data_IF_930647017501
#
_entry.id   IF_930647017501
#
_cell.length_a   1.000
_cell.length_b   1.000
_cell.length_c   1.000
_cell.angle_alpha   90.00
_cell.angle_beta   90.00
_cell.angle_gamma   90.00
#
_symmetry.space_group_name_H-M   'P 1'
#
loop_
_entity.id
_entity.type
_entity.pdbx_description
1 polymer ?
#
# COMPACT_ATOMS: atom_id res chain seq x y z
N UNK A 1 -6.35 26.67 3.53
CA UNK A 1 -6.57 25.83 4.21
C UNK A 1 -8.07 25.60 3.86
N UNK A 2 -8.61 24.24 3.31
CA UNK A 2 -10.24 24.61 3.16
C UNK A 2 -10.36 23.24 4.60
N UNK A 3 -11.87 24.15 4.99
CA UNK A 3 -12.31 22.94 6.07
C UNK A 3 -13.01 22.14 5.40
N UNK A 4 -13.26 20.95 5.74
CA UNK A 4 -14.51 19.83 5.19
C UNK A 4 -14.51 18.74 6.46
N UNK A 5 -15.45 17.69 6.28
CA UNK A 5 -15.08 16.73 6.49
C UNK A 5 -14.97 15.38 6.29
N UNK A 6 -14.70 14.54 6.98
CA UNK A 6 -14.14 13.06 6.38
C UNK A 6 -14.92 12.12 7.17
N UNK A 7 -15.37 10.64 6.58
CA UNK A 7 -16.10 9.90 7.20
C UNK A 7 -14.63 9.11 7.89
N UNK A 8 -15.06 8.60 9.29
CA UNK A 8 -14.12 7.45 9.79
C UNK A 8 -14.41 6.24 9.90
N UNK A 9 -14.31 5.09 10.48
CA UNK A 9 -14.15 3.96 10.70
C UNK A 9 -13.20 3.83 11.96
N UNK A 10 -13.91 2.98 12.90
CA UNK A 10 -13.21 2.77 13.87
C UNK A 10 -12.88 1.32 13.84
N UNK A 11 -11.81 0.88 14.65
CA UNK A 11 -11.15 -0.71 14.71
C UNK A 11 -11.94 -1.08 15.43
N UNK A 12 -13.48 -1.05 16.03
CA UNK A 12 -14.35 -1.88 16.82
C UNK A 12 -15.14 -2.03 15.22
N UNK A 13 -15.23 -1.04 14.77
CA UNK A 13 -16.76 -0.52 13.42
C UNK A 13 -15.63 -2.22 12.49
N UNK A 14 -14.60 -1.56 12.30
CA UNK A 14 -14.26 -2.56 11.03
C UNK A 14 -14.49 -4.28 11.57
N UNK A 15 -14.16 -4.58 12.46
CA UNK A 15 -13.90 -6.18 12.94
C UNK A 15 -15.25 -6.72 13.43
N UNK A 16 -16.49 -5.64 13.36
CA UNK A 16 -17.83 -5.72 13.29
C UNK A 16 -18.12 -5.92 12.40
N UNK A 17 -18.09 -5.16 11.02
CA UNK A 17 -19.19 -5.08 10.04
C UNK A 17 -17.98 -5.32 8.45
N UNK A 18 -16.65 -5.62 8.77
CA UNK A 18 -16.16 -5.70 7.32
C UNK A 18 -15.22 -4.25 7.22
N UNK A 19 -14.53 -4.43 6.25
CA UNK A 19 -13.98 -2.92 5.85
C UNK A 19 -14.73 -2.16 5.20
N UNK A 20 -14.23 -0.93 4.79
CA UNK A 20 -15.24 0.47 4.47
C UNK A 20 -16.22 -0.25 2.97
N UNK A 21 -15.03 -0.68 2.27
CA UNK A 21 -15.17 -0.85 0.91
C UNK A 21 -16.61 -1.93 0.40
N UNK A 22 -16.82 -2.71 1.78
CA UNK A 22 -17.39 -4.16 1.45
C UNK A 22 -18.98 -3.52 1.84
N UNK A 23 -19.01 -2.15 2.06
CA UNK A 23 -20.37 -1.14 2.17
C UNK A 23 -20.90 -0.28 1.31
N UNK A 24 -20.21 -0.32 0.42
CA UNK A 24 -20.21 0.55 -0.84
C UNK A 24 -21.27 -0.29 -2.29
N UNK A 25 -22.33 -0.15 -2.43
CA UNK A 25 -23.45 -0.63 -3.70
C UNK A 25 -22.31 -1.02 -4.66
N UNK A 26 -21.83 -0.24 -5.54
CA UNK A 26 -20.86 -0.65 -6.49
C UNK A 26 -20.09 -1.77 -6.00
N UNK A 27 -19.32 -1.88 -5.34
CA UNK A 27 -18.25 -3.06 -4.50
C UNK A 27 -19.11 -4.07 -4.43
N UNK A 28 -20.16 -4.25 -3.72
CA UNK A 28 -21.03 -5.38 -3.85
C UNK A 28 -21.38 -5.76 -4.61
N UNK A 29 -22.06 -4.99 -6.45
CA UNK A 29 -22.43 -5.48 -7.74
C UNK A 29 -21.12 -5.60 -8.08
N UNK A 30 -20.07 -4.91 -8.41
CA UNK A 30 -18.60 -5.25 -9.25
C UNK A 30 -17.69 -6.40 -8.79
N UNK A 31 -18.20 -6.93 -7.78
CA UNK A 31 -17.04 -7.67 -7.23
C UNK A 31 -17.62 -8.05 -6.23
N UNK A 32 -18.74 -8.92 -6.26
CA UNK A 32 -19.76 -9.73 -5.83
C UNK A 32 -18.80 -11.54 -6.48
N UNK A 33 -18.63 -11.68 -7.84
CA UNK A 33 -18.10 -12.51 -8.07
C UNK A 33 -16.73 -13.05 -8.61
N UNK A 34 -15.55 -12.15 -7.88
CA UNK A 34 -14.40 -11.95 -7.76
C UNK A 34 -14.12 -12.62 -6.33
N UNK A 35 -13.19 -13.85 -6.54
CA UNK A 35 -12.62 -14.84 -5.65
C UNK A 35 -11.30 -14.73 -5.28
N UNK A 36 -10.26 -13.90 -5.86
CA UNK A 36 -9.10 -14.12 -6.26
C UNK A 36 -8.10 -12.38 -5.55
N UNK A 37 -7.56 -12.80 -4.49
CA UNK A 37 -6.83 -11.86 -4.20
C UNK A 37 -5.06 -11.70 -4.67
N UNK A 38 -4.74 -10.91 -5.40
CA UNK A 38 -3.19 -10.92 -5.66
C UNK A 38 -2.37 -9.80 -5.09
N UNK A 39 -0.98 -10.63 -4.55
CA UNK A 39 -0.07 -9.59 -4.05
C UNK A 39 0.94 -9.77 -4.65
N UNK A 40 1.40 -8.40 -4.84
CA UNK A 40 3.03 -8.17 -5.21
C UNK A 40 3.71 -7.39 -4.04
N UNK A 41 5.04 -8.10 -4.34
CA UNK A 41 5.73 -7.97 -3.17
C UNK A 41 6.60 -6.94 -3.54
N UNK A 42 7.58 -6.30 -2.18
CA UNK A 42 8.57 -5.07 -2.41
C UNK A 42 9.72 -5.41 -3.41
N UNK A 43 10.18 -4.52 -3.63
CA UNK A 43 11.90 -4.69 -4.05
C UNK A 43 12.33 -3.31 -5.10
N UNK A 44 11.85 -2.71 -5.01
CA UNK A 44 12.47 -1.41 -5.24
C UNK A 44 12.17 -1.57 -6.93
N UNK A 45 12.99 -0.78 -8.06
CA UNK A 45 12.38 -1.08 -9.19
C UNK A 45 12.63 -2.11 -10.02
N UNK A 46 13.35 -3.12 -9.39
CA UNK A 46 12.98 -4.78 -9.51
C UNK A 46 11.60 -5.54 -9.61
N UNK A 47 11.32 -5.13 -8.77
CA UNK A 47 9.40 -5.41 -8.43
C UNK A 47 8.68 -4.71 -8.85
N UNK A 48 8.62 -3.54 -9.58
CA UNK A 48 7.92 -2.43 -10.30
C UNK A 48 7.69 -3.01 -11.53
N UNK A 49 9.36 -3.59 -12.30
CA UNK A 49 9.26 -3.94 -13.55
C UNK A 49 8.63 -5.61 -13.75
N UNK A 50 8.85 -6.22 -12.72
CA UNK A 50 8.44 -7.72 -12.54
C UNK A 50 6.89 -7.63 -12.34
N UNK A 51 5.73 -6.71 -11.71
CA UNK A 51 4.88 -6.46 -11.52
C UNK A 51 4.41 -5.95 -12.75
N UNK A 52 4.79 -5.39 -13.47
CA UNK A 52 4.27 -5.29 -14.82
C UNK A 52 3.94 -6.52 -15.98
N UNK A 53 5.00 -7.02 -15.71
CA UNK A 53 5.05 -8.46 -16.55
C UNK A 53 3.83 -9.62 -15.76
N UNK A 54 3.72 -9.53 -14.63
CA UNK A 54 2.86 -10.00 -13.54
C UNK A 54 1.15 -9.98 -13.98
N UNK A 55 1.29 -8.58 -13.98
CA UNK A 55 0.04 -7.93 -14.06
C UNK A 55 -0.28 -8.39 -15.31
N UNK A 56 0.07 -8.10 -16.54
CA UNK A 56 0.08 -8.81 -18.16
C UNK A 56 -0.27 -10.23 -18.21
N UNK A 57 0.97 -10.70 -17.35
CA UNK A 57 0.30 -12.60 -17.61
C UNK A 57 -1.11 -12.69 -17.18
N UNK A 58 -1.83 -12.01 -15.91
CA UNK A 58 -2.74 -12.18 -15.62
C UNK A 58 -3.98 -11.59 -16.20
N UNK A 59 -3.56 -10.48 -16.91
CA UNK A 59 -4.48 -10.28 -18.20
C UNK A 59 -4.62 -11.27 -19.45
N UNK A 60 -3.93 -11.61 -19.82
CA UNK A 60 -3.45 -12.65 -20.64
C UNK A 60 -3.95 -14.08 -20.36
N UNK A 61 -3.91 -14.59 -19.15
CA UNK A 61 -4.80 -15.88 -18.53
C UNK A 61 -6.05 -15.52 -18.31
N UNK A 62 -6.80 -14.57 -18.20
CA UNK A 62 -8.37 -13.98 -18.29
C UNK A 62 -8.48 -14.44 -16.91
N UNK A 63 -7.21 -13.72 -15.96
CA UNK A 63 -7.45 -14.38 -14.37
C UNK A 63 -7.73 -12.45 -13.90
N UNK A 64 -7.21 -11.39 -14.11
CA UNK A 64 -7.91 -10.22 -14.04
C UNK A 64 -9.05 -9.56 -13.62
N UNK A 65 -10.43 -10.35 -14.68
CA UNK A 65 -11.25 -10.11 -13.88
C UNK A 65 -12.16 -10.79 -12.86
N UNK A 66 -11.16 -11.82 -12.61
CA UNK A 66 -11.76 -12.56 -11.24
C UNK A 66 -10.62 -11.95 -9.89
N UNK A 67 -10.21 -10.61 -10.11
CA UNK A 67 -8.86 -10.39 -8.89
C UNK A 67 -10.03 -9.38 -8.04
N UNK A 68 -10.29 -9.54 -7.10
CA UNK A 68 -11.36 -8.64 -6.44
C UNK A 68 -10.20 -7.63 -5.63
N UNK A 69 -9.01 -7.81 -5.51
CA UNK A 69 -7.75 -6.83 -4.43
C UNK A 69 -6.75 -7.07 -5.09
N UNK A 70 -6.19 -6.32 -5.32
CA UNK A 70 -4.77 -5.91 -5.35
C UNK A 70 -3.95 -5.68 -3.99
N UNK A 71 -2.90 -6.49 -3.28
CA UNK A 71 -1.99 -5.81 -2.45
C UNK A 71 -0.93 -6.06 -3.05
N UNK A 72 -0.73 -4.70 -2.69
CA UNK A 72 1.09 -4.08 -2.93
C UNK A 72 1.77 -3.33 -2.19
N UNK A 73 3.22 -3.28 -2.21
CA UNK A 73 4.41 -3.05 -1.25
C UNK A 73 5.02 -2.47 -2.07
N UNK A 74 6.09 -1.14 -1.81
CA UNK A 74 6.97 -0.87 -2.34
C UNK A 74 6.79 -0.85 -3.91
N UNK A 75 7.85 -1.00 -4.35
CA UNK A 75 8.02 -1.25 -6.06
C UNK A 75 6.74 -2.07 -6.64
N UNK A 76 6.22 -2.98 -5.96
CA UNK A 76 4.37 -3.85 -6.60
C UNK A 76 3.83 -2.72 -6.70
N UNK A 77 3.95 -1.61 -5.23
CA UNK A 77 2.99 -0.68 -5.56
C UNK A 77 2.98 0.73 -6.78
N UNK A 78 4.31 0.50 -7.17
CA UNK A 78 4.96 1.82 -7.52
C UNK A 78 4.71 1.78 -9.30
N UNK A 79 4.37 0.19 -9.37
CA UNK A 79 3.61 -0.02 -10.39
C UNK A 79 2.19 -0.65 -10.47
N UNK A 80 1.69 -0.86 -9.55
CA UNK A 80 0.11 -1.39 -9.14
C UNK A 80 -0.79 -0.34 -8.98
N UNK A 81 -0.05 1.11 -8.95
CA UNK A 81 -1.19 1.99 -9.01
C UNK A 81 -1.45 3.05 -9.67
N UNK A 82 -0.39 3.08 -11.11
CA UNK A 82 -0.51 3.70 -12.72
C UNK A 82 -1.49 2.39 -13.27
N UNK A 83 -1.55 1.00 -13.09
CA UNK A 83 -2.40 0.15 -13.66
C UNK A 83 -3.87 0.30 -13.44
N UNK A 84 -3.78 0.68 -11.89
CA UNK A 84 -5.32 0.45 -11.34
C UNK A 84 -5.74 1.92 -11.88
N UNK A 85 -5.28 3.29 -11.94
CA UNK A 85 -5.51 4.33 -12.46
C UNK A 85 -5.63 4.83 -13.39
N UNK A 86 -5.11 3.98 -14.59
CA UNK A 86 -4.79 4.35 -16.32
C UNK A 86 -6.18 3.89 -16.84
N UNK A 87 -6.17 5.18 -17.66
CA UNK A 87 -7.60 4.86 -18.76
C UNK A 87 -7.16 3.68 -19.65
N UNK A 88 -6.15 3.73 -19.72
CA UNK A 88 -5.07 3.01 -21.01
C UNK A 88 -3.80 1.78 -20.67
N UNK A 89 -4.62 1.01 -20.57
CA UNK A 89 -3.87 -0.52 -20.22
C UNK A 89 -2.95 -0.95 -21.33
N UNK A 90 -3.13 -0.40 -22.31
CA UNK A 90 -2.63 -1.19 -23.92
C UNK A 90 -1.26 -0.24 -23.50
N UNK A 91 -1.46 0.59 -23.39
CA UNK A 91 -0.54 1.77 -23.35
C UNK A 91 0.75 1.64 -21.90
N UNK A 92 -0.04 1.10 -20.97
CA UNK A 92 0.68 0.69 -19.66
C UNK A 92 2.04 -0.66 -20.01
N UNK A 93 1.05 -1.21 -20.35
CA UNK A 93 1.65 -2.79 -21.14
C UNK A 93 2.87 -2.83 -21.66
N UNK A 94 2.53 -2.04 -22.77
CA UNK A 94 2.92 -1.81 -24.09
C UNK A 94 3.48 -3.39 -24.92
N UNK A 95 4.22 -3.18 -25.46
CA UNK A 95 4.86 -4.28 -26.60
C UNK A 95 5.03 -5.46 -25.75
N UNK A 96 4.61 -6.72 -25.62
CA UNK A 96 5.29 -8.23 -25.25
C UNK A 96 6.16 -8.27 -26.22
N UNK A 97 6.94 -9.16 -25.55
CA UNK A 97 8.09 -9.40 -26.62
C UNK A 97 8.43 -11.00 -25.86
N UNK A 98 8.98 -11.59 -26.88
CA UNK A 98 9.56 -13.49 -26.64
C UNK A 98 10.93 -12.95 -25.76
N UNK A 99 10.86 -13.33 -24.25
CA UNK A 99 12.11 -13.39 -23.62
C UNK A 99 13.27 -13.50 -24.46
N UNK A 100 13.28 -14.84 -25.40
CA UNK A 100 14.61 -15.07 -26.21
C UNK A 100 14.86 -14.21 -27.26
N UNK A 101 13.83 -13.07 -27.51
CA UNK A 101 14.37 -11.95 -28.17
C UNK A 101 14.88 -11.08 -27.40
N UNK A 102 14.85 -10.60 -26.25
CA UNK A 102 15.01 -9.59 -25.40
C UNK A 102 16.89 -9.67 -25.51
N UNK A 103 17.27 -8.61 -25.96
CA UNK A 103 18.99 -8.10 -25.44
C UNK A 103 18.79 -7.14 -25.10
N UNK A 104 20.42 -6.94 -24.59
CA UNK A 104 20.69 -5.52 -23.69
C UNK A 104 20.77 -4.41 -24.77
N UNK A 105 20.56 -4.75 -25.89
CA UNK A 105 20.45 -3.54 -26.91
C UNK A 105 18.99 -3.10 -27.10
N UNK A 106 17.84 -4.04 -27.12
CA UNK A 106 17.02 -3.58 -27.78
C UNK A 106 15.89 -3.77 -26.37
N UNK A 107 16.36 -3.99 -25.02
CA UNK A 107 15.83 -3.70 -23.92
C UNK A 107 15.36 -2.34 -23.34
N UNK A 108 15.78 -1.28 -24.60
CA UNK A 108 16.07 0.07 -24.13
C UNK A 108 14.85 0.47 -25.36
N UNK A 109 14.23 -0.27 -26.39
CA UNK A 109 13.65 0.30 -27.82
C UNK A 109 12.23 -0.41 -27.06
N UNK A 110 11.23 -0.07 -25.92
CA UNK A 110 10.40 -0.65 -25.32
C UNK A 110 9.13 0.62 -25.66
N UNK A 111 7.85 0.18 -25.95
CA UNK A 111 6.82 1.29 -26.50
C UNK A 111 7.07 2.46 -25.71
N UNK A 112 7.51 3.99 -26.47
CA UNK A 112 7.73 4.81 -25.38
C UNK A 112 7.08 5.37 -24.17
N UNK A 113 5.90 4.82 -24.06
CA UNK A 113 5.01 5.50 -23.13
C UNK A 113 5.00 4.26 -22.43
N UNK A 114 5.19 3.16 -22.38
CA UNK A 114 4.93 1.76 -21.31
C UNK A 114 5.68 2.25 -19.96
N UNK A 115 5.09 1.44 -18.98
CA UNK A 115 5.83 1.50 -17.92
C UNK A 115 7.11 0.78 -17.79
N UNK A 116 7.59 -0.37 -18.60
CA UNK A 116 8.98 -0.48 -18.96
C UNK A 116 9.70 0.69 -19.06
N UNK A 117 8.88 1.39 -20.32
CA UNK A 117 9.96 2.64 -21.11
C UNK A 117 9.86 3.61 -19.85
N UNK A 118 9.38 3.78 -18.80
CA UNK A 118 9.19 4.80 -17.99
C UNK A 118 10.38 4.17 -16.68
N UNK A 119 10.43 2.72 -16.39
CA UNK A 119 11.14 2.61 -15.56
C UNK A 119 12.54 2.51 -16.28
N UNK A 120 12.89 2.05 -17.54
CA UNK A 120 14.16 2.04 -17.79
C UNK A 120 14.97 3.10 -18.48
N UNK A 121 13.88 4.25 -18.40
CA UNK A 121 15.07 5.19 -18.94
C UNK A 121 14.66 6.47 -18.41
N UNK A 122 14.53 6.22 -17.16
CA UNK A 122 14.41 7.64 -15.93
C UNK A 122 15.61 7.32 -15.36
N UNK A 123 16.52 8.47 -15.73
CA UNK A 123 17.62 8.70 -14.59
C UNK A 123 16.98 9.16 -13.17
N UNK A 124 16.06 9.39 -12.59
CA UNK A 124 15.56 9.39 -11.15
C UNK A 124 15.89 8.28 -10.56
N UNK A 125 15.74 6.87 -11.01
CA UNK A 125 16.16 5.60 -10.56
C UNK A 125 17.12 5.37 -10.17
N UNK A 126 17.64 5.76 -11.38
CA UNK A 126 19.43 5.35 -10.64
C UNK A 126 19.72 6.24 -9.46
N UNK A 127 19.20 7.43 -9.41
CA UNK A 127 19.81 8.12 -8.38
C UNK A 127 19.16 8.20 -7.30
N UNK A 128 18.05 7.47 -7.20
CA UNK A 128 17.15 6.96 -5.97
C UNK A 128 17.29 5.92 -5.12
N UNK A 129 18.26 4.82 -6.18
CA UNK A 129 18.96 3.71 -6.11
C UNK A 129 20.30 4.07 -4.97
N UNK A 130 20.79 4.50 -5.81
CA UNK A 130 22.44 5.26 -5.51
C UNK A 130 22.18 6.51 -4.00
N UNK A 131 21.18 7.05 -3.46
CA UNK A 131 21.52 7.70 -3.15
C UNK A 131 22.18 9.25 -3.18
N UNK A 132 22.28 9.34 -4.74
CA UNK A 132 22.57 10.69 -4.80
C UNK A 132 21.76 11.73 -5.47
N UNK A 133 20.24 11.49 -4.95
CA UNK A 133 19.44 12.40 -5.37
C UNK A 133 20.00 13.81 -4.32
N UNK A 134 20.26 14.58 -4.60
CA UNK A 134 20.15 15.70 -3.72
C UNK A 134 18.71 16.60 -3.67
N UNK A 135 18.03 15.71 -2.86
CA UNK A 135 16.66 16.64 -2.87
C UNK A 135 16.58 17.84 -2.37
N UNK A 136 15.52 18.53 -3.43
CA UNK A 136 15.47 20.04 -3.27
C UNK A 136 13.57 20.04 -2.45
N UNK A 137 13.89 20.21 -1.59
CA UNK A 137 12.33 20.34 -0.47
C UNK A 137 11.63 19.51 0.09
N UNK A 138 10.66 19.46 0.46
CA UNK A 138 9.79 18.66 1.65
C UNK A 138 9.45 17.78 0.35
N UNK A 139 8.80 17.28 -0.28
CA UNK A 139 8.29 17.24 -1.51
C UNK A 139 8.73 16.35 -2.50
N UNK A 140 10.07 16.63 -2.62
CA UNK A 140 10.86 16.01 -3.73
C UNK A 140 10.82 14.30 -4.26
N UNK A 141 10.87 13.53 -3.19
CA UNK A 141 10.98 11.97 -3.00
C UNK A 141 9.28 11.49 -3.74
N UNK A 142 8.27 12.05 -3.16
CA UNK A 142 7.00 12.33 -4.03
C UNK A 142 6.90 12.63 -5.40
N UNK A 143 7.49 13.73 -5.40
CA UNK A 143 7.14 14.27 -6.81
C UNK A 143 8.48 13.20 -7.68
N UNK A 144 9.64 13.23 -7.70
CA UNK A 144 10.21 11.84 -8.13
C UNK A 144 9.89 11.08 -8.75
N UNK A 145 9.12 10.19 -8.02
CA UNK A 145 8.69 9.18 -7.94
C UNK A 145 7.25 9.27 -8.83
N UNK A 146 6.50 10.51 -8.58
CA UNK A 146 5.27 10.74 -10.03
C UNK A 146 5.86 10.60 -11.13
N UNK A 147 6.67 11.67 -11.06
CA UNK A 147 7.38 11.99 -12.39
C UNK A 147 7.65 10.41 -13.61
N UNK A 148 8.24 9.88 -12.67
CA UNK A 148 8.55 7.80 -13.27
C UNK A 148 7.26 7.05 -13.25
N UNK A 149 6.44 7.21 -12.84
CA UNK A 149 5.39 6.27 -12.39
C UNK A 149 3.88 6.44 -13.01
N UNK A 150 3.73 8.47 -12.61
CA UNK A 150 2.20 8.56 -12.95
C UNK A 150 2.18 9.61 -13.74
N UNK A 151 3.36 10.28 -14.18
CA UNK A 151 3.30 11.43 -15.24
C UNK A 151 2.81 10.88 -16.63
N UNK A 152 3.55 9.24 -16.73
CA UNK A 152 3.32 8.93 -18.46
C UNK A 152 1.68 8.54 -19.03
N UNK A 153 0.91 8.95 -17.33
CA UNK A 153 -0.17 8.13 -17.86
C UNK A 153 -1.36 9.78 -17.36
N UNK A 154 -0.88 10.88 -16.98
CA UNK A 154 -1.66 12.09 -16.73
C UNK A 154 -2.07 11.79 -14.97
N UNK A 155 -1.49 10.97 -14.42
CA UNK A 155 -1.78 10.94 -13.04
C UNK A 155 -1.09 11.40 -11.69
N UNK A 156 -0.15 12.36 -12.17
CA UNK A 156 1.23 13.07 -11.02
C UNK A 156 0.64 14.29 -10.46
N UNK A 157 -0.48 15.55 -10.47
CA UNK A 157 -1.10 16.40 -10.70
C UNK A 157 -1.48 15.71 -8.88
N UNK A 158 -0.57 16.56 -7.94
CA UNK A 158 -0.68 16.28 -6.41
C UNK A 158 -1.61 17.29 -5.90
N UNK A 159 -2.54 18.02 -7.14
CA UNK A 159 -3.48 19.00 -6.18
C UNK A 159 -5.01 18.52 -6.67
N UNK A 160 -5.09 17.05 -7.24
CA UNK A 160 -5.70 15.80 -7.25
C UNK A 160 -5.60 14.94 -6.22
N UNK A 161 -6.91 14.79 -5.59
CA UNK A 161 -7.58 13.55 -4.54
C UNK A 161 -7.60 12.57 -5.61
N UNK A 162 -7.88 11.12 -4.93
CA UNK A 162 -7.58 9.99 -5.29
C UNK A 162 -9.07 9.64 -4.91
N UNK A 163 -9.61 8.77 -5.60
CA UNK A 163 -10.93 8.36 -4.93
C UNK A 163 -11.69 7.00 -5.52
N UNK A 164 -12.29 5.78 -5.35
CA UNK A 164 -12.77 4.74 -6.19
C UNK A 164 -13.35 4.90 -7.35
N UNK A 165 -14.54 5.35 -7.01
CA UNK A 165 -15.58 5.50 -8.26
C UNK A 165 -16.65 7.00 -7.83
N UNK A 166 -17.22 7.18 -8.81
CA UNK A 166 -18.55 8.18 -9.27
C UNK A 166 -19.27 8.30 -7.27
N UNK A 167 -19.10 6.89 -7.26
CA UNK A 167 -20.47 6.56 -5.88
C UNK A 167 -19.29 7.34 -4.73
N UNK A 168 -18.05 6.61 -4.49
CA UNK A 168 -17.40 7.79 -3.18
C UNK A 168 -17.10 8.94 -3.81
N UNK A 169 -16.49 9.23 -4.90
CA UNK A 169 -16.50 10.97 -5.16
C UNK A 169 -17.99 11.55 -4.58
N UNK A 170 -19.05 11.14 -4.85
CA UNK A 170 -20.21 12.14 -4.43
C UNK A 170 -20.19 11.81 -3.08
N UNK A 171 -19.65 10.67 -2.12
CA UNK A 171 -19.79 10.56 -0.88
C UNK A 171 -18.82 11.45 -0.36
N UNK A 172 -17.45 11.65 -0.99
CA UNK A 172 -16.64 12.03 -0.41
C UNK A 172 -17.28 14.25 -1.00
N UNK A 173 -17.37 14.21 -1.63
CA UNK A 173 -18.06 15.65 -2.39
C UNK A 173 -18.77 16.32 -0.88
N UNK A 174 -19.69 15.49 -0.38
CA UNK A 174 -20.50 16.34 0.77
C UNK A 174 -19.78 16.33 1.78
N UNK A 175 -18.54 16.29 1.77
CA UNK A 175 -17.51 16.47 2.95
C UNK A 175 -17.25 17.83 2.53
N UNK A 176 -16.82 18.47 1.25
CA UNK A 176 -16.50 19.68 0.95
C UNK A 176 -17.38 20.82 0.98
N UNK A 177 -16.94 21.94 1.17
CA UNK A 177 -17.67 23.54 1.17
C UNK A 177 -18.64 23.16 -0.23
N UNK A 178 -19.21 23.88 -0.17
CA UNK A 178 -20.43 24.00 -1.67
C UNK A 178 -19.50 24.86 -2.31
N UNK A 179 -19.52 24.43 -3.73
CA UNK A 179 -18.58 25.24 -4.62
C UNK A 179 -17.18 24.55 -4.82
N UNK A 180 -17.03 23.81 -4.14
CA UNK A 180 -15.41 23.65 -3.42
C UNK A 180 -14.96 22.69 -4.90
N UNK A 181 -14.16 23.63 -5.57
CA UNK A 181 -13.27 22.91 -7.36
C UNK A 181 -12.22 22.09 -6.71
N UNK A 182 -12.37 20.83 -6.55
CA UNK A 182 -11.94 19.87 -6.42
C UNK A 182 -11.91 18.62 -7.48
N UNK A 183 -10.59 18.24 -7.94
CA UNK A 183 -10.66 17.00 -8.94
C UNK A 183 -10.18 15.82 -7.85
N UNK A 184 -10.44 14.63 -8.91
CA UNK A 184 -10.35 13.17 -8.26
C UNK A 184 -9.85 12.53 -9.65
N UNK A 185 -8.75 11.56 -9.20
CA UNK A 185 -8.78 10.21 -9.90
C UNK A 185 -9.20 9.24 -9.52
N UNK A 186 -10.05 8.15 -10.75
CA UNK A 186 -10.93 7.58 -10.04
C UNK A 186 -9.98 6.07 -10.71
N UNK A 187 -10.12 5.38 -9.97
CA UNK A 187 -10.31 3.58 -10.12
C UNK A 187 -10.75 3.61 -11.41
N UNK A 188 -9.61 2.74 -12.35
CA UNK A 188 -10.52 2.42 -14.19
C UNK A 188 -11.45 1.81 -13.31
N UNK A 189 -12.40 1.27 -14.34
CA UNK A 189 -13.65 0.45 -14.78
C UNK A 189 -13.52 -0.82 -14.47
N UNK A 190 -13.69 -1.58 -14.14
CA UNK A 190 -13.34 -3.03 -13.78
C UNK A 190 -12.10 -3.25 -13.28
N UNK A 191 -10.68 -2.57 -13.04
CA UNK A 191 -9.67 -2.66 -12.28
C UNK A 191 -9.97 -3.32 -10.85
N UNK A 192 -9.29 -4.30 -10.28
CA UNK A 192 -8.94 -4.78 -9.23
C UNK A 192 -9.00 -3.57 -7.75
N UNK A 193 -9.76 -3.89 -6.93
CA UNK A 193 -9.62 -3.11 -5.67
C UNK A 193 -7.69 -2.86 -5.46
N UNK A 194 -7.45 -1.36 -5.13
CA UNK A 194 -5.86 -1.47 -4.82
C UNK A 194 -6.05 -1.34 -3.28
N UNK A 195 -5.00 -1.75 -2.68
CA UNK A 195 -4.40 -1.92 -1.14
C UNK A 195 -2.83 -1.77 -1.22
N UNK A 196 -2.24 -0.60 -0.66
CA UNK A 196 -0.65 -0.46 -0.70
C UNK A 196 -0.43 -0.39 0.70
N UNK A 197 0.32 -1.17 0.86
CA UNK A 197 1.03 -1.11 2.40
C UNK A 197 1.79 -0.08 2.45
N UNK A 198 2.43 0.68 3.69
CA UNK A 198 3.22 1.29 4.00
C UNK A 198 3.65 0.97 5.73
N UNK A 199 4.43 2.28 6.11
CA UNK A 199 5.03 1.80 7.46
C UNK A 199 4.56 3.19 8.22
N UNK A 200 3.71 3.44 9.22
CA UNK A 200 3.61 4.15 10.22
C UNK A 200 5.15 4.19 11.21
N UNK A 201 6.21 5.20 11.45
CA UNK A 201 6.76 4.68 12.75
C UNK A 201 6.78 5.83 13.55
N UNK A 202 7.07 5.68 15.21
CA UNK A 202 6.43 6.43 16.04
C UNK A 202 7.60 7.51 16.13
N UNK A 203 7.62 8.73 16.94
CA UNK A 203 8.39 9.76 17.10
C UNK A 203 9.72 9.87 17.26
N UNK A 204 10.30 8.49 18.10
CA UNK A 204 11.22 8.21 18.54
C UNK A 204 11.99 7.64 17.00
N UNK A 205 11.41 7.64 15.70
CA UNK A 205 11.55 7.15 14.60
C UNK A 205 11.91 5.75 14.45
N UNK A 206 13.19 4.85 14.13
CA UNK A 206 13.30 3.83 13.69
C UNK A 206 14.15 3.15 14.97
N UNK A 207 14.62 4.09 15.78
CA UNK A 207 14.76 3.15 17.38
C UNK A 207 13.67 2.90 18.16
N UNK A 208 12.68 3.28 17.90
CA UNK A 208 11.17 2.40 18.50
C UNK A 208 10.60 0.92 18.00
N UNK A 209 10.12 0.24 18.77
CA UNK A 209 10.17 -0.77 18.14
C UNK A 209 8.71 -0.79 17.84
N UNK A 210 7.94 -0.13 17.86
CA UNK A 210 6.65 0.25 17.48
C UNK A 210 6.32 1.05 16.10
N UNK A 211 5.82 -0.12 15.32
CA UNK A 211 6.13 -0.07 13.93
C UNK A 211 4.28 -0.62 13.65
N UNK A 212 3.77 0.39 12.68
CA UNK A 212 2.15 0.31 12.23
C UNK A 212 2.11 -0.01 10.88
N UNK A 213 1.16 -1.13 10.31
CA UNK A 213 0.89 -0.92 9.18
C UNK A 213 -0.21 0.12 8.64
N UNK A 214 -0.06 0.50 7.87
CA UNK A 214 -0.84 1.59 7.22
C UNK A 214 -1.41 0.89 5.60
N UNK A 215 -2.54 0.84 5.61
CA UNK A 215 -2.70 0.79 4.72
C UNK A 215 -3.66 2.26 3.73
N UNK A 216 -3.61 2.03 2.55
CA UNK A 216 -3.92 3.17 1.66
C UNK A 216 -5.06 2.36 0.20
N UNK A 217 -5.98 2.82 0.33
CA UNK A 217 -7.05 2.76 -0.54
C UNK A 217 -7.44 3.45 -1.10
N UNK A 218 -8.22 3.36 -2.47
CA UNK A 218 -8.88 4.53 -3.04
C UNK A 218 -10.12 4.99 -2.58
N UNK A 219 -10.72 4.16 -1.00
CA UNK A 219 -11.58 4.89 -0.57
C UNK A 219 -11.02 5.45 0.99
N UNK A 220 -10.12 4.92 1.15
CA UNK A 220 -9.86 5.45 2.71
C UNK A 220 -8.45 4.82 3.32
N UNK A 221 -7.80 5.23 3.83
CA UNK A 221 -6.37 5.20 4.67
C UNK A 221 -6.19 5.35 6.04
N UNK A 222 -5.50 4.38 6.38
CA UNK A 222 -4.89 4.54 7.89
C UNK A 222 -4.24 3.44 8.21
N UNK A 223 -4.73 3.31 10.04
CA UNK A 223 -3.93 2.00 10.25
C UNK A 223 -4.83 1.44 11.00
N UNK A 224 -5.49 0.31 10.36
CA UNK A 224 -6.45 -0.68 11.36
C UNK A 224 -5.93 -1.51 12.35
N UNK A 225 -4.61 -1.42 12.92
CA UNK A 225 -4.52 -2.07 14.12
C UNK A 225 -3.47 -1.63 15.20
N UNK A 226 -3.72 -0.93 15.85
CA UNK A 226 -2.31 -0.19 16.92
C UNK A 226 -2.32 -1.68 17.66
N UNK A 227 -1.09 -1.95 17.92
CA UNK A 227 -0.19 -2.87 18.58
C UNK A 227 -1.01 -3.01 20.28
N UNK A 228 -1.20 -4.09 20.10
CA UNK A 228 -1.75 -4.19 21.50
C UNK A 228 -1.27 -5.29 22.33
N UNK A 229 -0.41 -4.73 23.08
CA UNK A 229 0.89 -5.55 24.11
C UNK A 229 -0.47 -5.07 24.98
N UNK A 230 -1.04 -6.00 25.84
CA UNK A 230 -1.16 -5.35 26.83
C UNK A 230 -0.71 -5.27 28.73
N UNK A 231 0.25 -5.51 28.38
CA UNK A 231 1.34 -5.87 29.38
C UNK A 231 2.30 -4.44 30.04
N UNK A 232 2.23 -3.55 28.34
CA UNK A 232 2.75 -2.43 28.13
C UNK A 232 2.72 -1.01 28.03
N UNK A 233 1.02 -0.89 28.58
CA UNK A 233 0.42 0.19 28.71
C UNK A 233 0.44 1.15 29.58
N UNK A 234 1.00 2.12 29.34
CA UNK A 234 0.58 3.94 29.80
C UNK A 234 -0.11 4.18 28.87
N UNK A 235 -1.61 4.35 29.64
CA UNK A 235 -2.63 5.05 29.19
C UNK A 235 -2.33 6.51 28.17
N UNK A 236 -1.30 6.45 27.77
CA UNK A 236 -1.08 7.51 26.69
C UNK A 236 -0.33 7.06 25.33
N UNK A 237 -0.42 5.64 25.31
CA UNK A 237 0.43 5.12 23.78
C UNK A 237 -0.44 4.60 22.73
N UNK A 238 -1.46 5.06 22.35
CA UNK A 238 -2.43 4.80 21.39
C UNK A 238 -2.30 5.17 20.16
N UNK A 239 -1.30 4.23 19.20
CA UNK A 239 -0.99 4.91 17.67
C UNK A 239 -2.10 4.23 16.73
N UNK A 240 -2.89 4.73 16.16
CA UNK A 240 -3.86 3.53 15.05
C UNK A 240 -4.85 3.41 15.72
N UNK A 241 -5.60 2.54 14.99
CA UNK A 241 -6.92 1.99 15.16
C UNK A 241 -8.07 2.43 14.76
N UNK A 242 -7.98 3.46 13.32
CA UNK A 242 -9.14 3.26 12.40
C UNK A 242 -8.56 4.04 11.12
N UNK A 243 -9.92 3.99 10.39
CA UNK A 243 -9.39 4.35 8.70
C UNK A 243 -10.32 5.98 8.68
N UNK A 244 -9.93 6.47 7.93
CA UNK A 244 -10.12 8.23 7.47
C UNK A 244 -10.75 7.67 5.77
N UNK A 245 -11.80 8.60 5.86
CA UNK A 245 -11.60 8.84 3.43
C UNK A 245 -10.44 9.21 3.08
N UNK A 246 -9.82 8.83 2.27
CA UNK A 246 -8.22 9.35 1.52
C UNK A 246 -8.20 10.46 1.81
N UNK A 247 -9.23 11.46 1.39
CA UNK A 247 -8.73 12.69 1.17
C UNK A 247 -9.00 13.55 2.56
N UNK A 248 -8.93 12.81 3.69
CA UNK A 248 -9.01 13.50 5.25
C UNK A 248 -7.67 12.90 5.49
N UNK A 249 -6.66 11.69 4.69
CA UNK A 249 -5.34 11.64 5.61
C UNK A 249 -4.20 12.69 5.49
N UNK A 250 -3.26 12.88 6.34
CA UNK A 250 -2.34 14.32 6.29
C UNK A 250 -3.34 15.73 6.36
N UNK A 251 -4.12 15.39 6.99
CA UNK A 251 -4.77 16.70 7.04
C UNK A 251 -5.03 16.84 9.10
N UNK A 252 -4.92 18.69 8.98
CA UNK A 252 -4.78 19.16 10.60
C UNK A 252 -6.12 19.24 10.95
N UNK A 253 -6.17 19.17 12.41
CA UNK A 253 -7.21 19.50 13.07
C UNK A 253 -7.52 20.91 13.60
N UNK A 254 -8.26 21.38 14.04
CA UNK A 254 -8.56 20.41 15.40
C UNK A 254 -9.99 19.88 14.74
N UNK A 255 -10.03 18.53 15.53
CA UNK A 255 -10.98 17.40 15.10
C UNK A 255 -12.52 17.53 15.68
N UNK A 256 -13.54 17.94 15.17
CA UNK A 256 -14.60 18.22 16.39
C UNK A 256 -15.44 17.08 15.53
N UNK A 257 -16.30 16.05 16.43
CA UNK A 257 -16.78 14.59 16.29
C UNK A 257 -18.06 15.34 15.84
N UNK A 258 -18.76 14.81 14.69
CA UNK A 258 -20.12 15.13 14.51
C UNK A 258 -21.08 13.82 14.05
N UNK A 259 -22.34 14.25 14.53
CA UNK A 259 -23.45 12.76 14.19
C UNK A 259 -23.60 13.57 13.19
N UNK A 260 -23.78 13.02 11.60
CA UNK A 260 -24.16 13.27 10.47
C UNK A 260 -25.58 13.13 10.59
N UNK A 261 -26.79 13.27 10.92
CA UNK A 261 -28.25 13.13 10.46
C UNK A 261 -28.63 13.46 9.06
N UNK A 262 -29.16 12.53 8.34
CA UNK A 262 -28.89 12.02 7.26
C UNK A 262 -28.18 11.38 6.41
N UNK A 263 -27.01 11.24 6.55
CA UNK A 263 -26.20 10.04 5.30
C UNK A 263 -26.70 8.97 5.32
N UNK A 264 -27.90 8.43 5.87
CA UNK A 264 -28.45 7.36 6.16
C UNK A 264 -28.74 6.32 4.70
N UNK A 265 -29.17 7.26 3.98
CA UNK A 265 -29.56 6.74 2.46
C UNK A 265 -28.22 5.88 1.46
N UNK A 266 -27.16 6.58 1.76
CA UNK A 266 -25.93 5.79 0.82
C UNK A 266 -25.29 4.92 1.62
N UNK A 267 -25.49 4.26 2.98
CA UNK A 267 -24.43 2.92 3.37
C UNK A 267 -25.32 2.39 3.65
N UNK A 268 -25.74 1.21 2.94
CA UNK A 268 -26.50 -0.10 3.09
C UNK A 268 -27.08 -0.33 4.83
N UNK A 269 -25.87 -0.14 5.73
CA UNK A 269 -26.03 -0.72 7.00
C UNK A 269 -25.70 0.70 8.01
N UNK A 270 -27.05 0.85 8.95
CA UNK A 270 -26.49 2.01 10.35
C UNK A 270 -25.40 1.62 10.99
N UNK A 271 -23.69 1.92 10.38
CA UNK A 271 -23.49 2.46 11.72
C UNK A 271 -22.98 4.07 11.46
N UNK A 272 -22.65 4.11 12.96
CA UNK A 272 -22.36 5.53 13.24
C UNK A 272 -20.50 5.53 12.56
N UNK A 273 -21.44 6.04 11.34
CA UNK A 273 -19.96 6.64 10.26
C UNK A 273 -19.88 8.52 11.17
N UNK A 274 -18.65 8.01 12.23
CA UNK A 274 -18.22 9.29 12.89
C UNK A 274 -17.61 10.60 11.66
N UNK A 275 -17.72 11.52 11.37
CA UNK A 275 -17.37 12.59 10.71
C UNK A 275 -16.38 13.82 11.33
N UNK A 276 -15.23 13.78 10.97
CA UNK A 276 -14.42 14.95 11.74
C UNK A 276 -14.86 16.45 10.72
N UNK A 277 -14.40 17.34 11.40
CA UNK A 277 -13.71 18.89 10.65
C UNK A 277 -12.48 18.45 10.42
N UNK A 278 -12.01 18.49 9.54
CA UNK A 278 -10.18 18.90 9.12
C UNK A 278 -10.37 19.84 8.66
N UNK A 279 -9.27 19.99 8.40
CA UNK A 279 -8.28 21.49 7.15
C UNK A 279 -6.99 20.62 6.37
N UNK A 280 -6.90 20.66 5.43
CA UNK A 280 -6.04 20.62 4.51
C UNK A 280 -4.89 21.89 4.38
N UNK A 281 -3.38 21.66 3.99
CA UNK A 281 -2.68 22.27 3.04
C UNK A 281 -2.75 22.14 1.96
N UNK A 282 -2.44 20.85 1.54
CA UNK A 282 -2.51 20.44 0.18
C UNK A 282 -3.58 18.97 -0.23
N UNK A 283 -3.85 18.58 -1.25
CA UNK A 283 -4.20 17.17 -1.57
C UNK A 283 -3.19 16.28 -1.53
N UNK A 284 -4.04 15.11 -0.71
CA UNK A 284 -3.44 14.12 -0.13
C UNK A 284 -3.74 13.31 -1.68
N UNK A 285 -2.45 12.60 -2.19
CA UNK A 285 -2.70 12.51 -3.85
C UNK A 285 -1.62 10.88 -3.86
N UNK A 286 -1.97 11.07 -5.19
CA UNK A 286 -1.46 9.12 -5.67
C UNK A 286 0.21 9.34 -5.40
N UNK A 287 0.71 10.42 -5.67
CA UNK A 287 2.00 10.78 -5.52
C UNK A 287 2.67 10.47 -4.20
N UNK A 288 1.64 11.17 -2.79
CA UNK A 288 2.20 10.46 -1.71
C UNK A 288 2.18 9.35 -1.15
N UNK A 289 0.76 8.56 -1.55
CA UNK A 289 0.96 7.15 -1.20
C UNK A 289 1.96 5.92 -2.22
N UNK A 290 2.45 6.27 -3.20
CA UNK A 290 3.32 5.39 -4.02
C UNK A 290 5.04 6.04 -3.31
N UNK A 291 4.50 7.34 -2.48
CA UNK A 291 6.24 7.98 -1.77
C UNK A 291 5.96 6.83 -0.67
N UNK A 292 5.09 6.90 0.08
CA UNK A 292 5.02 6.47 1.39
C UNK A 292 5.26 4.79 1.32
N UNK A 293 4.47 4.43 0.17
CA UNK A 293 4.90 3.08 0.21
C UNK A 293 6.47 2.58 0.04
N UNK A 294 6.96 2.94 -0.61
CA UNK A 294 8.41 2.48 -0.72
C UNK A 294 9.86 3.47 -0.28
N UNK A 295 9.19 4.57 0.83
CA UNK A 295 10.45 4.92 1.77
C UNK A 295 11.29 4.32 2.06
N UNK A 296 12.06 3.55 1.54
CA UNK A 296 12.61 2.78 2.66
C UNK A 296 14.03 3.28 3.38
N UNK A 297 14.36 4.49 2.69
CA UNK A 297 15.84 4.91 3.37
C UNK A 297 15.36 5.77 4.90
N UNK A 298 13.68 6.11 4.89
CA UNK A 298 13.19 6.31 6.06
C UNK A 298 14.02 5.52 7.33
N UNK A 299 13.90 4.21 6.97
CA UNK A 299 14.64 3.34 8.10
C UNK A 299 15.87 3.61 8.54
N UNK A 300 17.11 3.66 7.63
CA UNK A 300 18.10 3.32 7.62
C UNK A 300 19.09 4.59 8.03
N UNK A 301 18.21 5.66 8.44
CA UNK A 301 19.38 6.61 9.52
C UNK A 301 18.63 7.05 10.32
N UNK A 302 19.05 6.53 11.31
CA UNK A 302 18.65 6.16 12.69
C UNK A 302 18.86 7.78 13.38
N UNK A 303 18.89 8.80 13.11
CA UNK A 303 18.76 10.01 13.92
C UNK A 303 18.41 11.25 13.23
N UNK A 304 17.75 10.89 12.39
CA UNK A 304 17.75 12.35 11.26
C UNK A 304 16.06 12.01 10.57
N UNK A 305 15.20 13.00 11.03
CA UNK A 305 13.70 12.98 10.19
C UNK A 305 14.02 13.08 8.37
N UNK A 306 13.86 12.62 7.89
CA UNK A 306 14.42 12.67 6.20
C UNK A 306 13.01 13.70 5.42
N UNK A 307 12.10 14.07 6.19
CA UNK A 307 11.03 14.97 6.03
C UNK A 307 11.48 16.58 5.35
N UNK A 308 12.48 16.95 5.64
CA UNK A 308 13.78 18.13 5.44
C UNK A 308 14.45 17.45 4.29
N UNK A 309 14.35 16.26 3.77
CA UNK A 309 15.10 15.36 2.39
C UNK A 309 14.10 15.05 1.53
N UNK A 310 12.50 15.66 1.75
CA UNK A 310 11.29 15.44 1.29
C UNK A 310 10.81 14.06 0.96
N UNK A 311 11.28 13.49 1.84
CA UNK A 311 10.46 11.99 2.39
C UNK A 311 9.80 12.09 3.13
N UNK A 312 8.20 11.02 2.71
CA UNK A 312 7.06 11.62 3.49
C UNK A 312 7.00 11.57 5.00
N UNK A 313 6.68 12.36 5.32
CA UNK A 313 6.15 12.80 6.30
C UNK A 313 4.53 13.41 6.44
N UNK A 314 3.62 12.66 7.24
CA UNK A 314 2.55 12.89 7.32
C UNK A 314 1.57 13.39 8.78
N UNK A 315 0.75 13.90 8.77
CA UNK A 315 -0.27 13.61 9.71
C UNK A 315 -1.08 12.76 9.99
N UNK A 316 -1.04 12.25 11.18
CA UNK A 316 -1.70 11.21 11.76
C UNK A 316 -2.56 11.92 12.76
N UNK A 317 -4.14 10.78 13.38
CA UNK A 317 -4.49 11.22 14.34
C UNK A 317 -4.64 10.06 14.93
N UNK A 318 -4.18 9.76 16.07
CA UNK A 318 -4.25 8.49 16.74
C UNK A 318 -6.46 8.15 17.03
N UNK A 319 -6.70 7.44 16.15
CA UNK A 319 -8.46 7.91 16.24
C UNK A 319 -8.85 7.00 17.62
N UNK A 320 -8.34 6.54 18.22
CA UNK A 320 -8.51 5.60 19.71
C UNK A 320 -8.56 6.55 20.88
N UNK A 321 -7.97 7.82 20.87
CA UNK A 321 -7.76 8.75 21.91
C UNK A 321 -9.09 9.76 21.44
N UNK A 322 -9.97 9.74 20.51
CA UNK A 322 -10.92 10.89 20.65
C UNK A 322 -12.10 10.99 21.65
N UNK A 323 -11.87 10.31 22.37
CA UNK A 323 -13.07 10.85 23.54
C UNK A 323 -12.99 12.38 24.23
N UNK A 324 -11.59 13.05 24.22
CA UNK A 324 -11.76 14.10 24.27
C UNK A 324 -11.41 15.12 22.71
N UNK A 325 -12.35 16.65 23.31
CA UNK A 325 -12.61 17.62 21.88
C UNK A 325 -11.02 17.87 21.57
N UNK A 326 -9.65 17.56 21.93
CA UNK A 326 -8.80 18.15 21.36
C UNK A 326 -7.84 17.09 21.48
N UNK A 327 -8.36 16.24 20.60
CA UNK A 327 -7.31 15.64 19.21
C UNK A 327 -6.39 16.11 18.93
N UNK A 328 -5.17 16.40 18.74
CA UNK A 328 -4.24 16.95 17.66
C UNK A 328 -3.34 15.85 17.23
N UNK A 329 -3.48 16.66 15.72
CA UNK A 329 -2.34 15.80 14.64
C UNK A 329 -1.43 15.88 15.05
N UNK A 330 0.15 14.84 14.71
CA UNK A 330 1.10 15.50 14.62
C UNK A 330 1.56 14.48 13.37
N UNK A 331 2.69 15.22 12.80
CA UNK A 331 3.41 14.53 11.95
C UNK A 331 4.39 13.50 12.20
N UNK A 332 4.15 12.33 11.90
CA UNK A 332 5.14 10.97 11.53
C UNK A 332 5.53 10.57 10.51
N UNK A 333 7.14 10.06 10.60
CA UNK A 333 7.98 9.41 9.27
C UNK A 333 6.50 8.67 8.39
N UNK A 334 6.50 8.52 7.87
CA UNK A 334 5.87 6.98 6.78
C UNK A 334 7.54 6.55 6.01
N UNK A 335 7.38 5.08 6.52
CA UNK A 335 8.19 4.38 5.38
C UNK A 335 8.02 3.13 4.51
N UNK A 336 8.83 2.67 4.05
CA UNK A 336 8.42 1.23 3.33
C UNK A 336 7.59 0.22 3.68
N UNK A 337 6.43 -0.42 3.30
CA UNK A 337 5.72 -1.43 3.89
C UNK A 337 6.28 -2.36 4.21
N UNK A 338 7.87 -2.70 3.62
CA UNK A 338 8.37 -3.83 3.56
C UNK A 338 9.02 -3.85 4.97
N UNK A 339 9.07 -3.21 5.73
CA UNK A 339 9.68 -3.35 7.07
C UNK A 339 8.39 -4.03 7.93
N UNK A 340 7.35 -3.81 8.00
CA UNK A 340 6.80 -5.15 8.31
C UNK A 340 6.17 -6.00 7.94
N UNK A 341 5.66 -6.16 6.58
CA UNK A 341 5.17 -7.17 5.67
C UNK A 341 5.65 -6.72 4.10
N UNK A 342 6.57 -7.36 3.98
CA UNK A 342 6.69 -7.32 2.08
C UNK A 342 5.86 -7.71 1.41
N UNK A 343 4.98 -8.68 1.31
CA UNK A 343 4.61 -9.59 0.65
C UNK A 343 3.25 -8.92 -0.14
N UNK A 344 2.88 -8.50 0.94
CA UNK A 344 1.38 -7.63 0.45
C UNK A 344 0.28 -8.58 0.94
N UNK A 345 0.56 -9.65 1.66
CA UNK A 345 -0.55 -10.87 1.39
C UNK A 345 -1.44 -10.27 2.95
N UNK A 346 -0.72 -9.67 4.23
CA UNK A 346 -1.88 -9.16 5.37
C UNK A 346 -3.30 -9.00 5.21
N UNK A 347 -3.02 -7.95 4.31
CA UNK A 347 -4.20 -7.39 3.85
C UNK A 347 -4.84 -8.13 3.45
N UNK A 348 -5.19 -8.95 2.59
CA UNK A 348 -5.83 -10.11 1.88
C UNK A 348 -6.12 -11.13 2.88
N UNK A 349 -5.27 -11.55 3.87
CA UNK A 349 -5.78 -12.40 4.46
C UNK A 349 -7.24 -11.36 5.58
N UNK A 350 -6.82 -10.30 6.16
CA UNK A 350 -7.30 -9.79 6.92
C UNK A 350 -9.02 -9.38 6.26
N UNK A 351 -8.92 -9.54 5.08
CA UNK A 351 -10.21 -9.24 4.04
C UNK A 351 -10.77 -11.08 4.11
N UNK A 352 -10.30 -11.87 4.65
CA UNK A 352 -10.30 -13.51 4.44
C UNK A 352 -10.73 -13.86 3.12
N UNK A 353 -9.56 -13.56 2.40
CA UNK A 353 -9.69 -14.30 0.81
C UNK A 353 -8.82 -15.43 1.20
N UNK A 354 -9.44 -16.22 0.35
CA UNK A 354 -9.02 -17.87 0.61
C UNK A 354 -8.47 -18.80 -1.04
N UNK A 355 -8.65 -17.31 -1.35
CA UNK A 355 -7.83 -17.61 -2.89
C UNK A 355 -6.48 -16.44 -3.64
N UNK A 356 -5.32 -17.09 -3.10
CA UNK A 356 -4.43 -16.02 -2.83
C UNK A 356 -3.18 -16.14 -4.36
N UNK A 357 -2.69 -15.37 -4.65
CA UNK A 357 -1.65 -15.32 -5.74
C UNK A 357 -0.51 -14.75 -5.13
N UNK A 358 0.74 -14.99 -4.53
CA UNK A 358 1.49 -14.05 -4.33
C UNK A 358 3.17 -13.35 -4.72
N UNK A 359 2.99 -13.07 -5.72
CA UNK A 359 4.43 -12.80 -6.66
C UNK A 359 5.53 -12.47 -5.61
N UNK A 360 6.16 -13.09 -5.44
CA UNK A 360 7.79 -12.78 -4.45
C UNK A 360 9.09 -12.68 -5.46
N UNK A 361 9.55 -11.20 -5.45
CA UNK A 361 10.31 -10.76 -6.38
C UNK A 361 11.47 -10.55 -5.68
N UNK A 362 11.81 -11.88 -5.85
CA UNK A 362 13.41 -11.64 -4.91
C UNK A 362 14.59 -12.13 -6.34
N UNK A 363 15.75 -11.81 -5.75
CA UNK A 363 16.74 -11.71 -6.59
C UNK A 363 17.19 -13.55 -6.68
N UNK A 364 17.27 -14.14 -5.33
CA UNK A 364 17.66 -15.61 -5.32
C UNK A 364 16.87 -16.45 -5.64
N UNK A 365 17.09 -17.67 -6.40
CA UNK A 365 16.00 -18.61 -6.56
C UNK A 365 15.67 -19.72 -5.48
N UNK A 366 14.70 -20.32 -5.56
CA UNK A 366 14.59 -21.17 -4.29
C UNK A 366 15.78 -22.28 -4.74
N UNK A 367 16.70 -22.45 -3.39
CA UNK A 367 17.64 -23.62 -3.50
C UNK A 367 17.34 -24.68 -2.47
N UNK A 368 16.83 -25.61 -2.80
CA UNK A 368 16.42 -26.92 -2.07
C UNK A 368 17.86 -27.32 -0.77
N UNK A 369 17.51 -27.16 0.69
CA UNK A 369 18.78 -28.21 1.05
C UNK A 369 17.81 -29.46 1.98
N UNK A 370 18.50 -30.69 1.52
CA UNK A 370 17.69 -31.80 1.66
C UNK A 370 17.79 -32.53 3.08
N UNK A 371 19.36 -32.03 3.41
CA UNK A 371 19.67 -32.29 4.77
C UNK A 371 18.74 -31.32 6.48
N UNK A 372 18.69 -30.21 5.76
CA UNK A 372 17.91 -29.18 6.73
C UNK A 372 16.99 -28.14 6.26
N UNK A 373 16.10 -28.63 5.92
CA UNK A 373 14.59 -28.19 5.20
C UNK A 373 14.58 -26.31 5.11
N UNK A 374 14.42 -26.40 6.40
CA UNK A 374 14.30 -24.85 7.09
C UNK A 374 16.04 -23.60 6.56
N UNK A 375 16.66 -24.43 6.06
CA UNK A 375 17.89 -23.98 5.58
C UNK A 375 18.08 -23.65 4.44
N UNK A 376 17.18 -23.87 3.83
CA UNK A 376 16.76 -23.91 2.18
C UNK A 376 16.81 -22.16 2.18
N UNK A 377 17.22 -22.09 0.88
CA UNK A 377 17.57 -20.94 0.14
C UNK A 377 15.56 -20.15 -0.03
N UNK A 378 14.90 -19.96 0.62
CA UNK A 378 13.80 -19.48 0.85
C UNK A 378 13.28 -18.41 1.05
N UNK A 379 12.70 -17.53 0.32
CA UNK A 379 12.51 -15.79 0.68
C UNK A 379 12.32 -15.56 1.78
N UNK A 380 12.87 -14.58 2.73
CA UNK A 380 12.66 -14.37 4.37
C UNK A 380 11.40 -13.94 4.56
N UNK A 381 10.83 -13.27 3.63
CA UNK A 381 9.65 -12.66 3.80
C UNK A 381 8.62 -13.65 3.69
N UNK A 382 8.69 -14.61 2.87
CA UNK A 382 8.01 -15.80 2.97
C UNK A 382 8.32 -16.43 4.09
N UNK A 383 8.77 -16.96 4.66
CA UNK A 383 9.64 -17.32 6.07
C UNK A 383 8.76 -16.80 7.48
N UNK A 384 9.01 -15.62 7.63
CA UNK A 384 8.22 -15.07 8.62
C UNK A 384 7.20 -15.25 8.48
N UNK A 385 6.18 -15.27 7.59
CA UNK A 385 4.71 -15.75 7.91
C UNK A 385 4.56 -17.08 8.55
N UNK A 386 5.88 -17.84 9.16
CA UNK A 386 5.71 -18.79 9.83
C UNK A 386 6.50 -19.16 10.62
N UNK A 387 7.50 -18.36 11.04
CA UNK A 387 8.62 -18.89 11.91
C UNK A 387 9.23 -17.09 12.16
N UNK A 388 9.60 -16.66 13.14
CA UNK A 388 10.13 -15.41 13.82
C UNK A 388 11.70 -15.82 13.19
N UNK A 389 11.93 -14.45 12.24
CA UNK A 389 13.46 -14.00 11.41
C UNK A 389 13.61 -13.01 12.05
N UNK A 390 15.00 -12.93 11.63
CA UNK A 390 15.64 -11.43 12.06
C UNK A 390 14.48 -10.61 10.95
N UNK A 391 14.59 -9.23 11.48
CA UNK A 391 13.84 -8.09 10.42
C UNK A 391 14.70 -7.91 8.88
N UNK A 392 14.43 -7.97 7.97
CA UNK A 392 14.72 -7.86 6.35
C UNK A 392 15.74 -6.44 6.71
N UNK A 393 15.89 -5.49 7.49
CA UNK A 393 16.12 -4.03 7.32
C UNK A 393 16.79 -4.03 8.55
N UNK A 394 17.13 -4.69 9.91
CA UNK A 394 17.45 -4.56 11.06
C UNK A 394 18.15 -5.62 11.43
N UNK A 395 19.39 -5.84 11.76
CA UNK A 395 19.84 -7.27 12.60
C UNK A 395 19.37 -7.20 14.00
N UNK A 396 18.78 -8.24 14.59
CA UNK A 396 18.58 -8.67 15.67
C UNK A 396 17.11 -8.12 16.00
N UNK A 397 16.50 -7.81 14.94
CA UNK A 397 14.78 -7.54 15.24
C UNK A 397 13.76 -8.66 14.51
N UNK A 398 13.03 -9.01 15.05
CA UNK A 398 12.27 -10.48 14.54
C UNK A 398 10.70 -9.76 13.51
N UNK A 399 10.44 -10.68 12.36
CA UNK A 399 9.57 -10.37 12.11
C UNK A 399 8.44 -10.78 12.75
N UNK A 400 7.21 -10.02 13.02
CA UNK A 400 6.35 -10.05 14.03
C UNK A 400 4.79 -10.29 13.50
N UNK A 401 4.99 -10.71 12.27
CA UNK A 401 4.01 -11.40 11.12
C UNK A 401 3.97 -12.26 11.08
N UNK A 402 4.29 -13.44 11.49
CA UNK A 402 3.53 -14.91 11.86
C UNK A 402 2.03 -15.16 12.14
N UNK A 403 2.00 -15.95 11.17
CA UNK A 403 0.11 -15.98 10.93
C UNK A 403 0.05 -17.71 10.89
N UNK A 404 0.87 -18.52 11.49
CA UNK A 404 0.41 -19.77 11.41
C UNK A 404 1.11 -20.26 12.66
N UNK A 405 0.01 -20.93 13.19
CA UNK A 405 0.44 -21.81 14.57
C UNK A 405 1.29 -22.57 14.69
N UNK A 406 1.22 -23.63 13.39
CA UNK A 406 2.21 -24.47 13.20
C UNK A 406 3.46 -24.33 12.90
N UNK A 407 4.22 -23.69 12.56
CA UNK A 407 4.81 -22.48 11.71
C UNK A 407 6.02 -23.25 10.59
N UNK A 408 6.92 -24.02 11.78
CA UNK A 408 7.77 -24.85 11.17
C UNK A 408 7.31 -26.01 10.64
N UNK A 409 6.17 -26.79 10.99
CA UNK A 409 5.53 -27.99 10.28
C UNK A 409 5.02 -26.94 8.72
N UNK A 410 4.45 -26.31 8.65
CA UNK A 410 3.92 -25.92 7.52
C UNK A 410 4.84 -25.14 6.22
N UNK A 411 5.80 -24.73 6.99
CA UNK A 411 6.97 -23.94 6.00
C UNK A 411 7.55 -25.31 5.79
N UNK A 412 7.90 -26.05 6.54
CA UNK A 412 8.64 -27.70 5.36
C UNK A 412 7.57 -27.90 4.96
N UNK A 413 6.83 -28.62 4.82
CA UNK A 413 5.48 -29.04 3.64
C UNK A 413 5.68 -27.98 2.58
N UNK A 414 5.35 -26.23 2.65
CA UNK A 414 5.97 -25.80 1.61
C UNK A 414 7.02 -25.48 0.52
N UNK A 415 8.16 -26.11 2.01
CA UNK A 415 9.63 -25.96 1.05
C UNK A 415 9.73 -27.33 0.68
N UNK A 416 8.70 -28.75 0.81
CA UNK A 416 8.85 -29.96 0.38
C UNK A 416 8.31 -29.93 -1.18
N UNK A 417 7.12 -29.12 -0.81
CA UNK A 417 6.25 -28.82 -1.97
C UNK A 417 7.21 -27.96 -3.77
N UNK A 418 7.85 -26.88 -3.01
CA UNK A 418 8.93 -26.47 -3.74
C UNK A 418 9.81 -27.66 -4.41
N UNK A 419 10.88 -27.91 -3.22
CA UNK A 419 11.27 -28.66 -3.82
C UNK A 419 11.13 -30.02 -4.71
N UNK A 420 9.77 -30.29 -4.93
CA UNK A 420 9.64 -31.46 -5.81
C UNK A 420 9.38 -30.17 -7.13
N UNK A 421 8.76 -29.33 -7.12
CA UNK A 421 8.77 -28.47 -8.33
C UNK A 421 10.28 -28.18 -9.14
N UNK A 422 10.70 -28.07 -8.44
CA UNK A 422 12.47 -27.90 -8.82
C UNK A 422 13.19 -29.33 -9.78
N UNK A 423 12.50 -30.67 -8.92
CA UNK A 423 13.12 -31.49 -9.60
C UNK A 423 12.48 -31.87 -10.62
N UNK A 424 11.04 -31.65 -10.82
CA UNK A 424 10.18 -31.35 -12.37
C UNK A 424 10.56 -30.70 -13.51
N UNK A 425 11.79 -29.73 -13.02
CA UNK A 425 12.66 -28.50 -13.77
C UNK A 425 11.35 -27.35 -14.00
N UNK A 426 10.48 -27.49 -12.81
CA UNK A 426 9.87 -25.95 -12.91
C UNK A 426 10.41 -25.00 -11.47
N UNK A 427 10.71 -24.03 -12.26
CA UNK A 427 11.79 -22.82 -11.76
C UNK A 427 10.90 -21.91 -11.35
#
# INVERSE_FOLDING_TARGET
>A
MSRFYVDYWSREWVDENDFPEAELVSFKEDYANRDLGVAFSGGGTRSAACTVGQLKALDELGLLPRVKYISAVSGGGWAATPFTYTKNTEQYFGEIRDPENITCSNSKSVHPKSMQSAITNSPLISNLITGGLKLKGDESFAYSLGEVFLKPYGLHDSSRYFTFNEETEALTRQGFPPNTKTDFYLVRKGAPYLILGATLLNEDGLASDKKYHVEYTPFYSGVRVGHIDKDLWSSNDYFGGGYVTSCGYDCIGPYNKRTLEGREQLLVKQAPVLSFDITNEKAFSLNDIIASTGAAPQEITNNIRLGALGFPEFNHIPLNTLEGDNSVSEEYPHSDGGHLENLGIMPLLARKMTKIVVFVNTKKPFTPNKKKPLDSGFNKSVKALFVPIDNLFKKGDFATNVVFDNGEEELTKLIGQFSQLVKKGIQ
#
